data_IF_759876329915
#
_entry.id   IF_759876329915
#
_cell.length_a   1.000
_cell.length_b   1.000
_cell.length_c   1.000
_cell.angle_alpha   90.00
_cell.angle_beta   90.00
_cell.angle_gamma   90.00
#
_symmetry.space_group_name_H-M   'P 1'
#
loop_
_entity.id
_entity.type
_entity.pdbx_description
1 polymer ?
#
# COMPACT_ATOMS: atom_id res chain seq x y z
N UNK A 1 -27.92 -22.26 80.36
CA UNK A 1 -29.37 -22.69 79.90
C UNK A 1 -29.09 -23.29 78.22
N UNK A 2 -29.46 -24.67 78.18
CA UNK A 2 -28.92 -25.24 76.76
C UNK A 2 -30.82 -25.42 75.68
N UNK A 3 -30.24 -25.83 74.28
CA UNK A 3 -31.30 -26.87 73.50
C UNK A 3 -32.18 -26.31 73.20
N UNK A 4 -33.17 -27.30 72.25
CA UNK A 4 -32.38 -27.88 71.08
C UNK A 4 -32.75 -27.68 69.58
N UNK A 5 -32.44 -28.23 68.28
CA UNK A 5 -32.33 -29.48 68.28
C UNK A 5 -33.10 -29.91 67.09
N UNK A 6 -32.85 -30.23 65.69
CA UNK A 6 -33.04 -31.75 65.19
C UNK A 6 -32.74 -31.96 63.67
N UNK A 7 -31.97 -33.17 63.70
CA UNK A 7 -31.26 -33.52 62.35
C UNK A 7 -32.29 -34.62 61.76
N UNK A 8 -31.89 -35.75 61.18
CA UNK A 8 -31.20 -35.54 59.42
C UNK A 8 -32.23 -36.90 58.69
N UNK A 9 -31.66 -37.29 57.32
CA UNK A 9 -31.26 -39.13 56.91
C UNK A 9 -31.63 -38.71 55.53
N UNK A 10 -31.16 -39.68 54.73
CA UNK A 10 -30.41 -40.62 54.49
C UNK A 10 -29.52 -40.86 52.96
N UNK A 11 -28.62 -41.53 53.36
CA UNK A 11 -28.00 -42.19 52.10
C UNK A 11 -27.98 -43.61 51.38
N UNK A 12 -27.98 -43.75 50.04
CA UNK A 12 -27.24 -44.89 49.50
C UNK A 12 -28.31 -45.07 48.40
N UNK A 13 -27.39 -45.20 46.93
CA UNK A 13 -26.63 -45.87 46.11
C UNK A 13 -27.20 -47.56 45.86
N UNK A 14 -27.23 -48.34 44.86
CA UNK A 14 -26.90 -49.25 44.35
C UNK A 14 -27.63 -50.47 44.64
N UNK A 15 -27.65 -51.55 43.64
CA UNK A 15 -27.24 -52.76 42.98
C UNK A 15 -27.93 -53.62 42.10
N UNK A 16 -27.45 -54.60 40.95
CA UNK A 16 -28.27 -55.05 39.88
C UNK A 16 -28.85 -56.73 40.82
N UNK A 17 -29.60 -57.31 39.49
CA UNK A 17 -28.39 -58.30 38.95
C UNK A 17 -28.55 -58.58 37.78
N UNK A 18 -27.95 -59.47 36.60
CA UNK A 18 -28.13 -60.28 35.70
C UNK A 18 -29.22 -60.85 35.06
N UNK A 19 -29.28 -61.29 33.79
CA UNK A 19 -28.69 -62.52 33.31
C UNK A 19 -28.39 -62.77 31.63
N UNK A 20 -27.29 -63.59 31.55
CA UNK A 20 -26.92 -64.16 30.17
C UNK A 20 -28.08 -65.23 29.51
N UNK A 21 -27.32 -64.92 28.15
CA UNK A 21 -27.78 -66.37 27.20
C UNK A 21 -27.30 -65.88 25.67
N UNK A 22 -26.04 -66.88 25.62
CA UNK A 22 -25.27 -67.04 24.70
C UNK A 22 -25.52 -67.30 22.95
N UNK A 23 -25.02 -66.60 21.85
CA UNK A 23 -24.66 -67.53 20.38
C UNK A 23 -23.53 -66.85 19.60
N UNK A 24 -22.59 -67.69 19.26
CA UNK A 24 -21.62 -66.85 18.31
C UNK A 24 -21.83 -66.93 16.97
N UNK A 25 -20.91 -66.17 16.72
CA UNK A 25 -20.11 -66.52 15.16
C UNK A 25 -19.16 -65.23 14.59
N UNK A 26 -17.47 -65.93 14.41
CA UNK A 26 -16.88 -65.00 13.85
C UNK A 26 -17.13 -63.79 13.11
N UNK A 27 -16.08 -62.92 13.57
CA UNK A 27 -16.00 -62.09 12.16
C UNK A 27 -14.56 -60.98 12.22
N UNK A 28 -13.87 -61.09 11.40
CA UNK A 28 -12.26 -60.32 12.25
C UNK A 28 -12.18 -59.16 11.60
N UNK A 29 -11.20 -58.55 12.42
CA UNK A 29 -11.17 -57.12 12.61
C UNK A 29 -10.78 -56.10 11.25
N UNK A 30 -12.28 -55.42 10.97
CA UNK A 30 -11.71 -53.73 10.84
C UNK A 30 -11.93 -52.97 11.66
N UNK A 31 -10.90 -51.98 12.11
CA UNK A 31 -11.03 -50.85 13.02
C UNK A 31 -11.99 -49.81 11.87
N UNK A 32 -12.58 -49.06 12.96
CA UNK A 32 -13.31 -48.22 12.27
C UNK A 32 -12.51 -47.06 11.85
N UNK A 33 -13.13 -46.00 10.80
CA UNK A 33 -12.54 -44.86 10.79
C UNK A 33 -12.84 -43.80 11.63
N UNK A 34 -12.13 -42.79 12.50
CA UNK A 34 -12.80 -42.09 13.18
C UNK A 34 -13.63 -40.88 13.05
N UNK A 35 -14.75 -40.30 13.51
CA UNK A 35 -15.85 -39.60 13.10
C UNK A 35 -15.19 -38.41 13.16
N UNK A 36 -16.08 -37.71 11.82
CA UNK A 36 -16.17 -36.54 11.34
C UNK A 36 -16.39 -35.34 12.16
N UNK A 37 -14.75 -34.81 12.46
CA UNK A 37 -14.51 -33.72 12.76
C UNK A 37 -14.57 -32.76 11.95
N UNK A 38 -15.71 -31.89 12.16
CA UNK A 38 -16.13 -30.69 11.86
C UNK A 38 -14.54 -29.90 11.67
N UNK A 39 -14.02 -29.98 10.29
CA UNK A 39 -12.57 -28.66 10.40
C UNK A 39 -13.42 -27.12 10.62
N UNK A 40 -12.36 -26.60 11.71
CA UNK A 40 -12.89 -25.43 11.50
C UNK A 40 -11.68 -24.79 10.69
N UNK A 41 -12.38 -24.44 9.71
CA UNK A 41 -11.69 -23.37 8.77
C UNK A 41 -10.73 -22.56 9.04
N UNK A 42 -9.26 -22.48 8.86
CA UNK A 42 -8.39 -21.91 9.54
C UNK A 42 -9.02 -19.74 8.88
N UNK A 43 -9.11 -19.30 10.16
CA UNK A 43 -9.73 -17.28 9.75
C UNK A 43 -8.24 -17.27 8.43
N UNK A 44 -8.97 -16.73 7.67
CA UNK A 44 -8.01 -16.06 6.62
C UNK A 44 -7.14 -15.26 6.59
N UNK A 45 -5.97 -15.24 6.72
CA UNK A 45 -4.61 -13.96 6.64
C UNK A 45 -5.02 -13.35 5.86
N UNK A 46 -4.66 -12.08 6.10
CA UNK A 46 -4.16 -10.52 5.25
C UNK A 46 -3.96 -10.69 4.30
N UNK A 47 -2.78 -11.71 3.54
CA UNK A 47 -2.28 -12.37 2.72
C UNK A 47 -2.78 -13.83 1.72
N UNK A 48 -3.85 -13.43 1.76
CA UNK A 48 -4.94 -14.96 0.55
C UNK A 48 -4.86 -13.95 -0.80
N UNK A 49 -4.58 -12.88 -1.11
CA UNK A 49 -4.61 -12.13 -2.26
C UNK A 49 -3.19 -12.48 -2.84
N UNK A 50 -2.33 -12.65 -2.48
CA UNK A 50 -1.29 -13.17 -2.95
C UNK A 50 -1.06 -14.66 -4.03
N UNK A 51 -2.17 -15.89 -3.31
CA UNK A 51 -1.54 -17.04 -3.45
C UNK A 51 -3.04 -17.54 -4.84
N UNK A 52 -3.27 -16.26 -5.37
CA UNK A 52 -3.79 -16.31 -7.04
C UNK A 52 -3.30 -16.88 -7.73
N UNK A 53 -3.26 -18.54 -8.39
CA UNK A 53 -2.73 -18.51 -9.43
C UNK A 53 -3.37 -18.64 -10.46
N UNK A 54 -4.54 -18.00 -10.77
CA UNK A 54 -5.29 -17.04 -11.54
C UNK A 54 -4.70 -16.03 -11.89
N UNK A 55 -3.36 -14.99 -11.81
CA UNK A 55 -2.85 -14.55 -12.96
C UNK A 55 -1.72 -14.59 -13.71
N UNK A 56 -2.88 -14.95 -14.93
CA UNK A 56 -1.91 -15.22 -16.35
C UNK A 56 -0.76 -14.25 -15.73
N UNK A 57 0.47 -15.00 -16.12
CA UNK A 57 1.79 -14.59 -16.03
C UNK A 57 1.83 -13.56 -16.94
N UNK A 58 1.93 -11.88 -17.03
CA UNK A 58 2.40 -11.05 -17.83
C UNK A 58 3.80 -11.88 -18.21
N UNK A 59 4.21 -12.71 -19.21
CA UNK A 59 5.11 -13.29 -19.56
C UNK A 59 6.79 -12.43 -19.85
N UNK A 60 7.20 -12.58 -18.56
CA UNK A 60 7.92 -11.92 -17.58
C UNK A 60 9.46 -12.30 -18.60
N UNK A 61 9.43 -11.53 -19.64
CA UNK A 61 11.17 -11.59 -20.30
C UNK A 61 11.57 -10.70 -18.95
N UNK A 62 12.25 -11.44 -18.31
CA UNK A 62 13.33 -10.99 -17.35
C UNK A 62 12.93 -10.69 -15.60
N UNK A 63 13.19 -11.50 -15.10
CA UNK A 63 13.38 -11.12 -13.60
C UNK A 63 14.30 -10.19 -13.38
N UNK A 64 14.47 -9.03 -13.02
CA UNK A 64 15.51 -8.08 -12.65
C UNK A 64 15.15 -6.57 -13.29
N UNK A 65 13.92 -6.05 -13.53
CA UNK A 65 14.26 -4.31 -13.50
C UNK A 65 13.47 -3.93 -12.44
N UNK A 66 13.95 -2.60 -11.88
CA UNK A 66 13.67 -1.79 -11.01
C UNK A 66 12.48 -0.73 -11.52
N UNK A 67 11.47 -0.79 -11.27
CA UNK A 67 9.92 -0.06 -11.72
C UNK A 67 10.02 1.29 -10.73
N UNK A 68 9.08 2.27 -10.68
CA UNK A 68 9.20 3.69 -10.10
C UNK A 68 8.14 4.00 -10.95
N UNK A 69 6.98 4.24 -10.21
CA UNK A 69 5.67 4.26 -10.41
C UNK A 69 5.60 5.62 -9.72
N UNK A 70 5.75 6.64 -10.32
CA UNK A 70 5.39 8.27 -10.61
C UNK A 70 3.80 8.45 -10.17
N UNK A 71 3.45 9.38 -8.87
CA UNK A 71 1.75 9.62 -9.11
C UNK A 71 1.76 11.19 -9.38
N UNK A 72 0.92 11.11 -10.57
CA UNK A 72 0.87 12.63 -10.47
C UNK A 72 -0.95 12.78 -9.72
N UNK A 73 -1.07 14.13 -9.28
CA UNK A 73 -2.43 13.70 -8.61
C UNK A 73 -3.18 14.97 -9.55
N UNK A 74 -4.23 14.69 -10.23
CA UNK A 74 -5.21 15.41 -10.77
C UNK A 74 -5.61 17.19 -10.61
N UNK A 75 -5.46 17.16 -9.16
CA UNK A 75 -5.91 18.13 -9.11
C UNK A 75 -4.63 19.45 -8.75
N UNK A 76 -3.48 19.11 -9.09
CA UNK A 76 -2.02 19.58 -8.21
C UNK A 76 -1.78 20.94 -9.56
N UNK A 77 -2.65 21.31 -10.90
CA UNK A 77 -2.58 21.89 -11.22
C UNK A 77 -3.04 23.64 -10.54
N UNK A 78 -4.19 23.13 -9.72
CA UNK A 78 -5.09 24.11 -9.35
C UNK A 78 -4.22 24.67 -7.60
N UNK A 79 -2.69 24.24 -7.39
CA UNK A 79 -2.14 25.23 -6.83
C UNK A 79 -1.61 26.19 -7.17
N UNK A 80 -1.17 26.46 -5.67
CA UNK A 80 -0.09 28.30 -6.12
C UNK A 80 -0.01 28.87 -7.92
N UNK A 81 0.42 29.71 -8.32
CA UNK A 81 1.19 29.60 -9.58
C UNK A 81 2.38 29.15 -9.60
N UNK A 82 3.33 29.28 -8.31
CA UNK A 82 4.95 29.53 -7.87
C UNK A 82 4.60 27.64 -8.23
N UNK A 83 3.59 26.58 -7.66
CA UNK A 83 3.51 25.18 -7.41
C UNK A 83 2.45 24.41 -8.33
N UNK A 84 1.49 25.51 -9.23
CA UNK A 84 1.17 24.66 -10.38
C UNK A 84 1.87 23.45 -11.16
N UNK A 85 1.47 21.93 -10.99
CA UNK A 85 2.15 21.16 -11.52
C UNK A 85 1.17 20.54 -12.49
N UNK A 86 1.25 19.88 -13.98
CA UNK A 86 0.58 19.68 -14.84
C UNK A 86 1.01 18.96 -15.32
N UNK A 87 0.30 17.67 -15.87
CA UNK A 87 0.90 16.69 -16.53
C UNK A 87 2.40 16.89 -17.34
N UNK A 88 2.34 17.82 -18.03
CA UNK A 88 3.15 18.17 -18.78
C UNK A 88 4.61 18.48 -17.99
N UNK A 89 4.49 18.51 -16.55
CA UNK A 89 5.59 18.53 -16.01
C UNK A 89 6.18 17.26 -15.37
N UNK A 90 5.75 16.19 -15.81
CA UNK A 90 5.87 14.74 -15.12
C UNK A 90 7.34 14.53 -15.45
N UNK A 91 8.35 14.49 -14.77
CA UNK A 91 9.74 14.23 -15.35
C UNK A 91 9.88 12.61 -16.18
N UNK A 92 8.90 12.17 -16.35
CA UNK A 92 8.71 11.02 -17.66
C UNK A 92 10.11 10.21 -17.61
N UNK A 93 11.35 10.60 -17.83
CA UNK A 93 12.55 9.93 -18.02
C UNK A 93 12.98 9.41 -16.61
N UNK A 94 12.43 9.81 -15.21
CA UNK A 94 12.81 9.45 -14.61
C UNK A 94 11.68 7.95 -14.02
N UNK A 95 10.76 7.83 -14.60
CA UNK A 95 9.63 6.86 -14.36
C UNK A 95 9.60 5.93 -15.05
N UNK A 96 9.51 4.70 -14.68
CA UNK A 96 8.74 3.82 -15.79
C UNK A 96 7.31 3.30 -15.91
N UNK A 97 6.36 4.05 -14.55
CA UNK A 97 5.02 4.17 -14.82
C UNK A 97 4.91 5.38 -14.03
N UNK A 98 3.60 5.74 -14.49
CA UNK A 98 3.09 7.30 -14.01
C UNK A 98 1.86 6.19 -13.45
N UNK A 99 0.91 7.25 -12.59
CA UNK A 99 -0.07 6.66 -12.16
C UNK A 99 -0.63 7.88 -12.04
N UNK A 100 -1.44 8.19 -13.21
CA UNK A 100 -2.88 9.40 -12.86
C UNK A 100 -3.51 9.11 -12.25
N UNK A 101 -3.75 10.15 -11.17
CA UNK A 101 -4.50 9.78 -9.77
C UNK A 101 -5.51 11.15 -9.88
N UNK A 102 -6.48 11.12 -9.49
CA UNK A 102 -7.53 9.65 -9.85
C UNK A 102 -8.89 9.76 -10.31
N UNK A 103 -9.16 9.38 -10.99
CA UNK A 103 -10.65 9.14 -11.59
C UNK A 103 -11.91 8.35 -10.01
N UNK A 104 -13.39 9.01 -10.48
CA UNK A 104 -14.27 8.10 -10.00
C UNK A 104 -14.82 6.90 -10.84
N UNK A 105 -15.78 5.92 -9.61
CA UNK A 105 -16.95 5.01 -10.37
C UNK A 105 -18.27 5.59 -9.80
N UNK A 106 -18.46 5.59 -11.10
CA UNK A 106 -20.22 6.21 -11.17
C UNK A 106 -20.76 4.84 -10.64
N UNK A 107 -22.05 4.90 -9.97
CA UNK A 107 -23.29 3.99 -9.76
C UNK A 107 -23.22 2.87 -10.45
N UNK A 108 -23.41 3.04 -11.53
CA UNK A 108 -23.44 1.88 -12.63
C UNK A 108 -21.90 1.46 -13.21
N UNK A 109 -20.89 1.29 -12.55
CA UNK A 109 -19.76 1.18 -12.66
C UNK A 109 -18.70 1.59 -13.77
N UNK A 110 -19.56 2.81 -14.24
CA UNK A 110 -18.92 3.47 -15.48
C UNK A 110 -17.37 4.40 -14.67
N UNK A 111 -16.19 5.02 -15.49
CA UNK A 111 -15.23 5.70 -15.12
C UNK A 111 -15.59 7.47 -15.18
N UNK A 112 -15.44 8.08 -14.66
CA UNK A 112 -15.26 9.72 -14.86
C UNK A 112 -13.96 9.92 -14.33
N UNK A 113 -14.01 11.54 -14.33
CA UNK A 113 -13.14 12.41 -14.10
C UNK A 113 -13.53 12.74 -12.59
N UNK A 114 -12.84 12.97 -11.81
CA UNK A 114 -13.07 13.74 -10.58
C UNK A 114 -12.97 15.27 -10.66
N UNK A 115 -11.41 15.66 -11.80
CA UNK A 115 -11.48 17.00 -12.17
C UNK A 115 -12.62 17.68 -13.17
N UNK A 116 -13.77 18.81 -12.65
CA UNK A 116 -15.40 18.80 -13.56
C UNK A 116 -14.40 19.79 -14.68
N UNK A 117 -12.87 20.26 -14.81
CA UNK A 117 -12.45 21.28 -15.82
C UNK A 117 -11.42 19.77 -16.76
N UNK A 118 -11.28 18.81 -16.45
CA UNK A 118 -10.99 17.47 -17.40
C UNK A 118 -12.25 17.02 -18.06
N UNK A 119 -12.34 17.96 -19.37
CA UNK A 119 -13.14 17.72 -20.52
C UNK A 119 -12.47 16.29 -21.27
N UNK A 120 -13.09 15.17 -21.29
CA UNK A 120 -12.82 14.19 -22.33
C UNK A 120 -11.31 13.63 -22.53
N UNK A 121 -10.31 15.12 -23.05
CA UNK A 121 -9.30 14.97 -23.60
C UNK A 121 -8.24 15.36 -22.44
N UNK A 122 -8.35 15.35 -21.44
CA UNK A 122 -7.61 15.76 -19.99
C UNK A 122 -7.24 14.66 -19.24
N UNK A 123 -7.38 13.88 -19.67
CA UNK A 123 -6.73 12.30 -18.96
C UNK A 123 -6.24 11.45 -20.39
N UNK A 124 -6.46 12.34 -21.53
CA UNK A 124 -5.54 11.95 -23.04
C UNK A 124 -4.14 12.71 -22.70
N UNK A 125 -3.95 13.75 -22.26
CA UNK A 125 -3.01 14.42 -22.18
C UNK A 125 -1.83 13.28 -21.58
N UNK A 126 -2.63 12.84 -20.19
CA UNK A 126 -1.36 11.70 -19.73
C UNK A 126 -0.99 10.22 -20.30
N UNK A 127 -1.86 10.10 -21.71
CA UNK A 127 -1.06 8.76 -22.30
C UNK A 127 -0.22 9.43 -23.56
N UNK A 128 -0.46 11.25 -23.60
CA UNK A 128 -0.11 11.47 -24.62
C UNK A 128 1.86 11.72 -24.01
N UNK A 129 2.16 11.89 -22.87
CA UNK A 129 3.58 11.03 -22.46
C UNK A 129 4.12 10.56 -23.30
N UNK A 130 3.46 9.42 -23.24
CA UNK A 130 4.48 8.41 -24.33
C UNK A 130 4.65 9.09 -25.80
N UNK A 131 4.66 10.06 -26.08
CA UNK A 131 4.92 10.48 -27.32
C UNK A 131 6.32 11.05 -27.29
N UNK A 132 6.72 11.54 -25.98
CA UNK A 132 7.90 12.14 -25.25
C UNK A 132 8.81 10.96 -24.88
N UNK A 133 8.02 9.98 -24.21
CA UNK A 133 8.53 8.85 -23.28
C UNK A 133 8.21 7.31 -23.65
N UNK A 134 8.35 6.92 -24.85
CA UNK A 134 7.46 5.64 -25.25
C UNK A 134 7.91 4.78 -24.34
N UNK A 135 8.89 4.22 -23.64
CA UNK A 135 9.16 3.47 -22.51
C UNK A 135 7.60 3.27 -21.25
N UNK A 136 7.49 4.73 -20.86
CA UNK A 136 6.51 4.65 -20.31
C UNK A 136 4.97 4.16 -20.35
N UNK A 137 4.64 3.27 -19.51
CA UNK A 137 3.07 2.93 -18.74
C UNK A 137 2.31 4.17 -18.11
N UNK A 138 1.45 4.42 -18.46
CA UNK A 138 0.17 5.33 -17.95
C UNK A 138 -0.72 4.03 -17.47
N UNK A 139 -0.93 4.39 -15.75
CA UNK A 139 -2.30 3.48 -15.00
C UNK A 139 -3.31 4.83 -14.80
N UNK A 140 -4.36 4.25 -14.64
CA UNK A 140 -5.40 5.51 -14.45
C UNK A 140 -5.54 4.62 -12.49
N UNK A 141 -5.33 5.45 -11.85
CA UNK A 141 -5.59 5.45 -10.31
C UNK A 141 -7.56 5.28 -10.35
N UNK A 142 -8.13 4.64 -9.60
CA UNK A 142 -9.53 4.65 -9.37
C UNK A 142 -9.80 4.61 -7.43
N UNK A 143 -10.33 5.21 -7.36
CA UNK A 143 -10.45 5.83 -5.76
C UNK A 143 -10.00 6.75 -4.70
N UNK A 144 -10.52 7.51 -4.04
CA UNK A 144 -10.03 8.81 -3.45
C UNK A 144 -10.95 8.82 -2.34
N UNK A 145 -10.77 9.11 -1.02
CA UNK A 145 -11.39 9.42 0.18
C UNK A 145 -12.19 8.21 0.27
N UNK A 146 -12.82 7.47 1.49
CA UNK A 146 -13.74 6.80 1.99
C UNK A 146 -14.75 7.82 2.40
N UNK A 147 -15.01 8.97 1.93
CA UNK A 147 -16.25 9.57 2.10
C UNK A 147 -17.07 10.11 0.70
N UNK A 148 -16.45 9.70 -0.11
CA UNK A 148 -16.97 9.75 -1.56
C UNK A 148 -17.67 8.62 -1.91
N UNK A 149 -18.45 9.12 -3.00
CA UNK A 149 -19.54 8.32 -3.65
C UNK A 149 -19.04 7.34 -4.37
N UNK A 150 -17.71 7.64 -4.67
CA UNK A 150 -16.54 6.62 -5.55
C UNK A 150 -16.29 5.02 -4.50
N UNK A 151 -15.87 5.43 -3.83
CA UNK A 151 -16.18 4.16 -2.59
C UNK A 151 -17.06 3.65 -2.50
N UNK A 152 -18.23 4.25 -1.81
CA UNK A 152 -19.18 2.89 -2.18
C UNK A 152 -19.41 2.26 -3.28
N UNK A 153 -19.73 3.06 -4.66
CA UNK A 153 -20.00 2.91 -5.91
C UNK A 153 -18.53 1.71 -6.32
N UNK A 154 -17.40 1.73 -5.99
CA UNK A 154 -16.34 0.86 -5.96
C UNK A 154 -17.05 -0.56 -5.30
N UNK A 155 -17.44 -0.37 -3.91
CA UNK A 155 -17.94 -1.82 -3.21
C UNK A 155 -19.01 -2.07 -4.09
N UNK A 156 -19.21 -1.12 -4.74
CA UNK A 156 -21.32 -1.96 -5.33
C UNK A 156 -20.75 -2.17 -7.18
N UNK A 157 -19.49 -1.95 -7.29
CA UNK A 157 -19.07 -2.13 -8.56
C UNK A 157 -18.69 -4.05 -8.40
N UNK A 158 -18.35 -4.26 -6.91
CA UNK A 158 -17.31 -5.23 -6.83
C UNK A 158 -18.32 -6.14 -6.01
N UNK A 159 -19.86 -6.12 -5.64
CA UNK A 159 -20.32 -6.96 -4.62
C UNK A 159 -20.89 -8.19 -5.40
N UNK A 160 -20.67 -8.58 -6.81
CA UNK A 160 -21.03 -9.71 -7.37
C UNK A 160 -20.59 -9.53 -8.33
N UNK A 161 -20.84 -10.91 -9.19
CA UNK A 161 -20.02 -11.52 -10.29
C UNK A 161 -20.70 -10.58 -11.78
N UNK A 162 -21.98 -10.25 -11.61
CA UNK A 162 -22.49 -9.42 -12.59
C UNK A 162 -21.94 -8.49 -12.74
N UNK A 163 -22.19 -7.38 -11.76
CA UNK A 163 -21.60 -6.00 -11.32
C UNK A 163 -20.50 -5.94 -11.23
N UNK A 164 -19.37 -6.86 -11.22
CA UNK A 164 -17.71 -6.90 -11.61
C UNK A 164 -17.34 -7.01 -12.92
N UNK A 165 -18.06 -7.99 -13.92
CA UNK A 165 -18.31 -7.92 -15.31
C UNK A 165 -18.47 -7.12 -16.17
N UNK A 166 -19.97 -6.36 -15.46
CA UNK A 166 -20.26 -5.26 -16.50
C UNK A 166 -18.92 -4.08 -16.03
N UNK A 167 -18.39 -3.87 -15.08
CA UNK A 167 -17.42 -2.86 -14.54
C UNK A 167 -16.39 -3.10 -15.39
N UNK A 168 -15.82 -4.92 -15.40
CA UNK A 168 -14.69 -4.86 -16.21
C UNK A 168 -14.52 -4.21 -17.38
N UNK A 169 -15.38 -5.26 -18.30
CA UNK A 169 -15.69 -4.47 -19.45
C UNK A 169 -16.23 -2.87 -19.90
N UNK A 170 -16.75 -2.42 -19.13
CA UNK A 170 -16.72 -0.96 -19.09
C UNK A 170 -15.16 0.09 -18.70
N UNK A 171 -14.48 -0.87 -17.55
CA UNK A 171 -12.91 -0.24 -17.50
C UNK A 171 -12.08 -1.17 -18.94
N UNK A 172 -12.22 -2.25 -19.31
CA UNK A 172 -11.48 -2.21 -20.83
C UNK A 172 -11.81 -1.46 -21.88
N UNK A 173 -12.94 -1.25 -21.90
CA UNK A 173 -13.42 -0.19 -23.32
C UNK A 173 -12.61 1.48 -22.86
N UNK A 174 -12.55 1.57 -21.56
CA UNK A 174 -12.67 2.89 -20.97
C UNK A 174 -10.95 3.09 -21.75
N UNK A 175 -10.07 2.26 -20.96
CA UNK A 175 -8.54 1.94 -21.03
C UNK A 175 -8.51 2.04 -22.70
N UNK A 176 -9.00 1.51 -23.79
CA UNK A 176 -8.71 1.45 -24.80
C UNK A 176 -9.13 2.70 -25.25
N UNK A 177 -9.99 3.38 -25.12
CA UNK A 177 -10.41 4.61 -25.78
C UNK A 177 -9.39 5.50 -25.51
N UNK A 178 -8.89 6.00 -24.07
CA UNK A 178 -8.33 6.91 -23.24
C UNK A 178 -6.35 6.38 -23.70
N UNK A 179 -6.05 5.08 -24.26
CA UNK A 179 -4.48 5.03 -24.78
C UNK A 179 -3.98 4.51 -22.98
N UNK A 180 -4.63 3.69 -22.15
CA UNK A 180 -3.86 3.96 -20.85
C UNK A 180 -3.41 2.14 -21.02
N UNK A 181 -2.02 2.12 -19.90
CA UNK A 181 -2.25 0.45 -19.61
C UNK A 181 -1.85 -0.26 -18.84
N UNK A 182 -3.17 0.74 -18.08
CA UNK A 182 -3.31 -0.16 -17.01
C UNK A 182 -4.41 0.77 -15.98
N UNK A 183 -4.81 0.09 -14.87
CA UNK A 183 -5.64 0.70 -13.69
C UNK A 183 -4.58 0.37 -12.35
N UNK A 184 -5.18 1.78 -11.64
CA UNK A 184 -4.33 1.64 -10.01
C UNK A 184 -5.79 1.33 -8.82
N UNK A 185 -5.36 0.64 -8.49
CA UNK A 185 -6.83 0.32 -7.21
C UNK A 185 -6.16 1.24 -5.83
N UNK A 186 -6.70 2.38 -5.75
CA UNK A 186 -6.59 3.50 -4.57
C UNK A 186 -7.36 3.05 -3.38
N UNK A 187 -7.53 2.10 -2.84
CA UNK A 187 -8.13 1.35 -1.43
C UNK A 187 -7.94 2.06 -0.12
N UNK A 188 -8.18 2.99 0.40
CA UNK A 188 -8.07 3.34 1.64
C UNK A 188 -8.96 3.18 2.58
N UNK A 189 -8.49 1.59 3.25
CA UNK A 189 -9.80 1.21 4.31
C UNK A 189 -9.69 2.45 5.48
N UNK A 190 -11.06 2.16 5.87
CA UNK A 190 -11.75 2.88 7.06
C UNK A 190 -10.43 2.84 8.48
N UNK A 191 -10.39 3.24 9.41
CA UNK A 191 -9.50 3.59 10.33
C UNK A 191 -10.44 2.45 11.67
N UNK A 192 -11.64 1.90 11.33
CA UNK A 192 -12.42 1.86 12.35
C UNK A 192 -12.19 0.15 12.71
N UNK A 193 -12.47 -1.11 13.66
CA UNK A 193 -12.61 -2.03 13.90
C UNK A 193 -13.68 -2.34 13.27
N UNK A 194 -14.98 -2.16 12.99
CA UNK A 194 -16.11 -2.79 12.52
C UNK A 194 -16.09 -2.55 11.44
N UNK A 195 -15.34 -1.75 10.54
CA UNK A 195 -15.03 -1.64 8.97
C UNK A 195 -14.32 -2.99 8.73
N UNK A 196 -13.67 -3.70 9.40
CA UNK A 196 -12.58 -4.21 9.02
C UNK A 196 -13.52 -5.97 8.70
N UNK A 197 -14.35 -6.06 8.63
CA UNK A 197 -15.27 -7.81 8.37
C UNK A 197 -15.89 -7.08 6.89
N UNK A 198 -16.09 -6.07 6.64
CA UNK A 198 -16.78 -5.92 5.72
C UNK A 198 -15.50 -5.67 4.79
N UNK A 199 -14.22 -5.23 4.92
CA UNK A 199 -13.64 -4.52 3.79
C UNK A 199 -12.24 -6.30 3.29
N UNK A 200 -12.68 -6.96 3.69
CA UNK A 200 -12.19 -8.52 3.18
C UNK A 200 -12.92 -8.81 2.26
N UNK A 201 -14.32 -8.33 1.84
CA UNK A 201 -15.40 -9.31 1.12
C UNK A 201 -14.96 -7.31 -0.35
N UNK A 202 -14.40 -6.54 -0.14
CA UNK A 202 -14.01 -5.86 -1.07
C UNK A 202 -12.76 -5.77 -1.42
N UNK A 203 -11.73 -6.23 -0.54
CA UNK A 203 -10.47 -6.85 -1.31
C UNK A 203 -10.85 -8.00 -2.13
N UNK A 204 -11.83 -8.76 -1.86
CA UNK A 204 -12.38 -9.80 -2.53
C UNK A 204 -12.11 -9.64 -4.36
N UNK A 205 -12.48 -8.32 -4.43
CA UNK A 205 -13.06 -8.25 -5.86
C UNK A 205 -11.52 -6.88 -6.68
N UNK A 206 -10.62 -8.01 -6.28
CA UNK A 206 -9.25 -7.94 -7.79
C UNK A 206 -10.08 -9.47 -8.68
N UNK A 207 -11.15 -9.00 -9.38
CA UNK A 207 -12.30 -9.55 -9.70
C UNK A 207 -11.02 -10.32 -10.82
N UNK A 208 -10.63 -11.66 -10.57
CA UNK A 208 -10.59 -12.58 -11.72
C UNK A 208 -10.93 -12.08 -12.96
N UNK A 209 -12.06 -11.58 -13.25
CA UNK A 209 -12.69 -10.93 -14.33
C UNK A 209 -12.12 -10.00 -14.84
N UNK A 210 -11.30 -9.23 -14.07
CA UNK A 210 -10.85 -7.73 -14.48
C UNK A 210 -9.54 -8.38 -15.07
N UNK A 211 -8.76 -9.12 -14.86
CA UNK A 211 -7.27 -9.76 -15.20
C UNK A 211 -8.01 -10.54 -16.36
N UNK A 212 -8.68 -11.63 -16.40
CA UNK A 212 -9.21 -12.20 -17.36
C UNK A 212 -9.80 -11.33 -18.51
N UNK A 213 -10.77 -10.12 -18.40
CA UNK A 213 -10.83 -9.81 -19.09
C UNK A 213 -9.94 -8.42 -20.29
N UNK A 214 -8.85 -8.06 -19.28
CA UNK A 214 -8.08 -7.66 -19.68
C UNK A 214 -6.88 -8.37 -20.84
N UNK A 215 -6.54 -9.41 -20.20
CA UNK A 215 -5.91 -10.67 -21.05
C UNK A 215 -4.19 -11.14 -21.09
N UNK A 216 -3.97 -9.87 -20.05
CA UNK A 216 -2.74 -9.41 -19.62
C UNK A 216 -2.05 -8.33 -20.51
N UNK A 217 -3.25 -7.59 -21.22
CA UNK A 217 -3.06 -6.52 -22.18
C UNK A 217 -2.56 -5.65 -21.56
N UNK A 218 -3.38 -5.39 -20.17
CA UNK A 218 -3.14 -4.25 -19.43
C UNK A 218 -2.84 -4.57 -18.03
N UNK A 219 -2.03 -3.54 -17.64
CA UNK A 219 -1.57 -3.87 -15.69
C UNK A 219 -2.58 -3.37 -14.94
N UNK A 220 -2.54 -4.26 -13.95
CA UNK A 220 -3.21 -4.15 -12.82
C UNK A 220 -2.21 -4.05 -11.57
N UNK A 221 -2.47 -2.64 -10.54
CA UNK A 221 -2.05 -2.69 -9.49
C UNK A 221 -2.55 -2.09 -8.46
N UNK A 222 -2.05 -2.21 -7.27
CA UNK A 222 -2.98 -1.85 -6.10
C UNK A 222 -2.11 -0.73 -5.03
N UNK A 223 -2.84 0.08 -4.39
CA UNK A 223 -2.75 0.98 -3.09
C UNK A 223 -3.07 0.11 -2.07
N UNK A 224 -2.03 -0.29 -1.28
CA UNK A 224 -2.93 -0.89 0.02
C UNK A 224 -2.18 -0.28 1.22
N UNK A 225 -3.01 0.17 2.19
CA UNK A 225 -2.15 0.43 3.30
C UNK A 225 -2.22 -0.64 4.15
N UNK A 226 -0.52 -0.31 4.04
CA UNK A 226 0.40 -1.33 5.29
C UNK A 226 -0.34 -0.81 6.70
N UNK A 227 -1.08 -1.85 7.55
CA UNK A 227 -1.52 -1.72 8.98
C UNK A 227 -0.17 -3.02 9.76
N UNK A 228 0.30 -1.98 10.54
CA UNK A 228 0.89 -3.28 11.46
C UNK A 228 0.12 -4.16 12.67
N UNK A 229 0.37 -5.50 12.24
CA UNK A 229 -0.11 -5.40 13.27
C UNK A 229 0.52 -5.99 14.75
N UNK A 230 -0.41 -4.87 15.37
CA UNK A 230 -0.25 -5.17 17.01
C UNK A 230 0.64 -4.94 17.86
N UNK A 231 2.17 -4.29 16.76
CA UNK A 231 2.82 -3.19 17.83
C UNK A 231 1.99 -2.53 18.47
N UNK A 232 2.44 -1.75 19.43
CA UNK A 232 1.86 -0.56 20.05
C UNK A 232 3.58 0.41 20.20
N UNK A 233 4.28 0.42 18.73
CA UNK A 233 5.11 1.60 19.30
C UNK A 233 4.41 2.80 19.02
N UNK A 234 5.34 3.52 20.14
CA UNK A 234 4.80 4.52 20.37
C UNK A 234 4.57 5.88 19.43
N UNK A 235 5.44 5.54 18.37
CA UNK A 235 5.51 6.52 17.42
C UNK A 235 5.66 5.81 15.93
N UNK A 236 4.65 4.88 15.61
CA UNK A 236 4.40 4.01 14.78
C UNK A 236 5.78 3.58 14.19
N UNK A 237 5.30 2.43 13.00
CA UNK A 237 6.19 1.87 12.73
C UNK A 237 7.13 2.75 11.82
N UNK A 238 8.13 2.73 11.50
CA UNK A 238 9.52 2.82 10.86
C UNK A 238 9.31 2.13 9.43
N UNK A 239 9.86 2.81 8.09
CA UNK A 239 9.74 2.34 7.40
C UNK A 239 10.71 0.89 7.30
N UNK A 240 11.81 0.74 8.04
CA UNK A 240 12.58 -0.13 7.94
C UNK A 240 11.30 -1.18 9.15
N UNK A 241 10.55 -0.83 9.69
CA UNK A 241 9.70 -2.29 10.35
C UNK A 241 8.87 -2.48 9.14
N UNK A 242 8.15 -1.82 8.24
CA UNK A 242 7.73 -2.36 7.17
C UNK A 242 8.62 -3.05 6.56
N UNK A 243 9.78 -2.95 6.43
CA UNK A 243 10.59 -3.74 5.29
C UNK A 243 10.71 -5.08 5.71
N UNK A 244 10.88 -4.94 6.89
CA UNK A 244 11.39 -6.39 7.93
C UNK A 244 9.72 -6.92 7.97
N UNK A 245 9.05 -6.77 8.30
CA UNK A 245 7.44 -7.35 8.60
C UNK A 245 7.32 -7.82 7.27
N UNK A 246 7.55 -7.13 5.79
CA UNK A 246 7.04 -7.84 4.59
C UNK A 246 7.97 -8.94 4.07
N UNK A 247 9.26 -8.34 4.39
CA UNK A 247 10.52 -9.87 4.31
C UNK A 247 10.17 -11.38 5.06
N UNK A 248 9.26 -11.15 6.43
CA UNK A 248 8.87 -12.29 7.06
C UNK A 248 7.42 -12.68 6.65
N UNK A 249 6.40 -11.38 6.16
CA UNK A 249 5.73 -11.90 6.39
C UNK A 249 5.20 -12.44 4.29
N UNK A 250 5.78 -11.90 3.50
CA UNK A 250 5.80 -11.86 2.13
C UNK A 250 6.78 -12.65 1.69
N UNK A 251 6.41 -14.40 1.16
CA UNK A 251 7.16 -15.26 0.76
C UNK A 251 8.33 -14.73 -0.29
N UNK A 252 9.58 -15.36 -0.82
CA UNK A 252 10.49 -14.28 -1.45
C UNK A 252 9.80 -14.64 -2.67
N UNK A 253 9.27 -15.85 -3.24
CA UNK A 253 8.89 -15.81 -4.62
C UNK A 253 7.53 -14.82 -5.11
N UNK A 254 7.13 -14.07 -4.14
CA UNK A 254 6.45 -13.17 -4.49
C UNK A 254 6.41 -11.44 -3.96
N UNK A 255 7.95 -11.27 -3.27
CA UNK A 255 8.61 -10.15 -3.20
C UNK A 255 8.99 -9.08 -4.22
N UNK A 256 9.12 -10.02 -5.23
CA UNK A 256 9.02 -8.90 -6.30
C UNK A 256 8.44 -8.30 -6.84
N UNK A 257 6.54 -8.62 -6.71
CA UNK A 257 6.01 -7.78 -6.86
C UNK A 257 5.54 -6.75 -5.93
N UNK A 258 6.28 -6.42 -4.91
CA UNK A 258 5.74 -5.28 -4.11
C UNK A 258 6.64 -3.96 -4.40
N UNK A 259 5.88 -3.35 -4.19
CA UNK A 259 6.54 -1.58 -4.32
C UNK A 259 6.03 -1.13 -3.30
N UNK A 260 7.38 -0.26 -2.99
CA UNK A 260 7.34 0.76 -1.90
C UNK A 260 7.00 2.00 -1.90
N UNK A 261 6.32 2.92 -0.87
CA UNK A 261 5.85 4.18 -1.48
C UNK A 261 6.86 5.03 -0.88
N UNK A 262 7.35 5.81 -1.54
CA UNK A 262 8.24 6.89 -0.85
C UNK A 262 7.28 8.32 -1.27
N UNK A 263 7.61 8.79 0.33
CA UNK A 263 6.72 10.39 -0.19
C UNK A 263 7.48 11.40 -0.36
N UNK A 264 7.36 12.28 -1.49
CA UNK A 264 8.01 13.47 -1.42
C UNK A 264 7.81 14.89 -0.88
N UNK A 265 6.28 14.36 -0.21
CA UNK A 265 5.77 15.59 0.42
C UNK A 265 6.33 15.62 1.89
N UNK A 266 6.93 16.67 2.32
CA UNK A 266 7.39 17.17 3.64
C UNK A 266 5.98 16.95 4.68
N UNK A 267 6.82 17.24 5.81
CA UNK A 267 5.68 17.91 7.34
C UNK A 267 6.37 18.64 7.96
N UNK A 268 5.73 20.20 8.30
CA UNK A 268 6.14 21.32 9.78
C UNK A 268 5.18 20.58 10.41
N UNK A 269 5.65 20.86 11.32
CA UNK A 269 5.45 21.31 12.64
C UNK A 269 5.44 22.45 13.55
N UNK A 270 4.88 23.15 14.84
CA UNK A 270 5.60 23.93 15.72
C UNK A 270 5.92 23.77 16.72
N UNK A 271 6.76 23.61 16.69
CA UNK A 271 7.44 23.31 18.16
C UNK A 271 6.77 23.97 19.49
N UNK A 272 6.81 23.47 20.77
CA UNK A 272 6.32 23.58 22.20
C UNK A 272 7.12 24.99 22.60
N UNK A 273 8.25 24.43 22.58
CA UNK A 273 9.41 24.78 23.28
C UNK A 273 10.56 24.85 21.92
N UNK A 274 11.42 25.77 21.50
CA UNK A 274 12.38 26.28 20.80
C UNK A 274 13.79 25.40 21.57
N UNK A 275 14.01 24.69 22.41
CA UNK A 275 14.87 24.28 22.96
C UNK A 275 14.70 22.58 23.03
N UNK A 276 13.14 22.24 22.50
CA UNK A 276 13.08 20.67 22.64
C UNK A 276 12.95 20.66 20.96
N UNK A 277 13.99 20.11 20.03
CA UNK A 277 13.92 20.05 18.48
C UNK A 277 14.44 19.11 18.36
N UNK A 278 14.50 17.81 18.92
CA UNK A 278 15.17 16.64 18.44
C UNK A 278 13.74 15.70 18.04
N UNK A 279 13.57 14.75 17.03
CA UNK A 279 12.60 13.53 16.72
C UNK A 279 11.71 13.15 18.13
N UNK A 280 10.32 13.48 18.36
CA UNK A 280 9.56 13.10 19.20
C UNK A 280 9.46 14.34 20.13
N UNK A 281 9.89 15.36 20.04
CA UNK A 281 9.54 16.59 20.59
C UNK A 281 8.15 17.48 20.33
N UNK A 282 7.51 17.65 21.41
CA UNK A 282 6.51 18.28 21.62
C UNK A 282 5.94 19.22 20.42
N UNK A 283 4.50 19.36 19.56
CA UNK A 283 4.52 20.22 18.37
C UNK A 283 2.96 20.82 18.55
N UNK A 284 2.69 21.25 17.76
CA UNK A 284 1.41 21.35 17.23
C UNK A 284 0.79 20.54 16.41
N UNK A 285 -0.24 20.50 15.74
CA UNK A 285 -0.58 19.78 14.41
C UNK A 285 0.36 20.23 13.35
N UNK A 286 0.62 19.10 12.67
CA UNK A 286 1.32 19.26 11.17
C UNK A 286 0.76 19.75 10.03
N UNK A 287 1.47 20.56 9.21
CA UNK A 287 1.15 21.05 8.02
C UNK A 287 1.59 20.17 6.48
N UNK A 288 1.28 19.79 5.54
CA UNK A 288 2.36 19.37 4.69
C UNK A 288 3.14 20.93 4.08
N UNK A 289 4.29 20.37 3.77
CA UNK A 289 4.89 21.73 3.02
C UNK A 289 6.15 20.99 1.78
N UNK A 290 6.28 21.56 0.75
CA UNK A 290 7.17 21.33 -0.32
C UNK A 290 8.52 21.80 0.04
N UNK A 291 9.27 20.17 -1.12
CA UNK A 291 10.77 20.24 -1.45
C UNK A 291 11.17 21.89 -1.53
N UNK A 292 10.57 22.89 -2.47
CA UNK A 292 11.01 23.95 -2.97
C UNK A 292 11.25 24.72 -1.84
N UNK A 293 10.27 24.52 -0.84
CA UNK A 293 9.89 25.69 0.23
C UNK A 293 11.29 25.11 1.31
N UNK A 294 11.17 24.00 1.54
CA UNK A 294 12.44 23.46 2.38
C UNK A 294 13.44 24.01 2.03
N UNK A 295 13.65 23.89 0.66
CA UNK A 295 15.30 23.91 0.16
C UNK A 295 16.23 25.41 0.44
N UNK A 296 15.01 26.41 0.16
CA UNK A 296 15.54 27.92 0.09
C UNK A 296 15.61 27.82 1.43
N UNK A 297 15.00 27.43 2.58
CA UNK A 297 14.82 27.78 3.72
C UNK A 297 15.99 27.31 5.07
N UNK A 298 16.77 26.24 4.56
CA UNK A 298 17.79 25.36 5.28
C UNK A 298 19.19 25.94 5.07
N UNK A 299 19.59 26.37 6.09
CA UNK A 299 20.42 26.54 6.20
C UNK A 299 21.52 25.17 6.57
N UNK A 300 21.42 24.36 7.07
CA UNK A 300 21.92 22.82 7.68
C UNK A 300 20.82 21.49 7.07
N UNK A 301 21.02 20.60 6.43
CA UNK A 301 20.71 19.56 6.23
C UNK A 301 20.87 18.62 7.27
N UNK A 302 19.94 17.88 8.13
CA UNK A 302 20.40 16.79 9.38
C UNK A 302 19.27 15.81 8.64
N UNK A 303 20.16 14.25 8.95
CA UNK A 303 19.47 13.37 8.47
C UNK A 303 19.53 12.41 10.08
N UNK A 304 18.18 12.13 10.03
CA UNK A 304 17.87 10.99 10.82
C UNK A 304 18.31 9.76 10.85
N UNK A 305 19.06 8.69 11.26
CA UNK A 305 19.67 7.82 11.06
C UNK A 305 18.68 6.47 11.08
N UNK A 306 17.69 6.80 12.14
CA UNK A 306 16.50 5.75 12.18
C UNK A 306 15.74 5.37 10.97
N UNK A 307 14.86 6.89 11.24
CA UNK A 307 14.01 7.37 10.26
C UNK A 307 14.73 7.41 8.73
N UNK A 308 15.62 7.28 8.49
CA UNK A 308 15.99 7.69 7.17
C UNK A 308 15.39 8.85 6.62
N UNK A 309 15.03 9.38 7.10
CA UNK A 309 14.56 11.13 7.01
C UNK A 309 15.46 12.18 7.25
N UNK A 310 15.24 13.46 6.32
CA UNK A 310 16.16 14.86 6.84
C UNK A 310 14.95 14.97 7.34
N UNK A 311 15.65 16.26 8.20
CA UNK A 311 14.29 16.95 9.15
C UNK A 311 15.65 18.19 9.24
N UNK A 312 14.98 19.79 9.20
CA UNK A 312 15.13 20.81 9.61
C UNK A 312 14.42 21.42 10.63
N UNK A 313 15.63 22.44 11.34
CA UNK A 313 14.41 23.32 12.33
C UNK A 313 15.18 24.52 12.40
N UNK A 314 14.09 25.36 12.28
CA UNK A 314 14.58 27.09 12.54
C UNK A 314 13.61 27.58 13.41
N UNK A 315 13.96 28.01 14.34
CA UNK A 315 13.20 28.69 15.74
C UNK A 315 12.54 27.73 15.78
N UNK A 316 11.10 28.07 16.01
CA UNK A 316 10.06 26.72 16.45
C UNK A 316 9.43 25.90 15.03
N UNK A 317 9.91 25.88 13.87
CA UNK A 317 9.11 25.60 13.34
C UNK A 317 10.59 23.86 12.70
N UNK A 318 9.43 22.57 12.90
CA UNK A 318 10.59 21.85 12.69
C UNK A 318 10.02 20.81 11.78
N UNK A 319 10.48 20.61 10.62
CA UNK A 319 10.13 20.41 8.84
C UNK A 319 10.68 18.60 9.06
N UNK A 320 10.11 17.12 8.67
CA UNK A 320 10.24 16.56 8.36
C UNK A 320 10.14 16.40 6.96
N UNK A 321 11.06 15.78 5.93
CA UNK A 321 11.29 15.88 4.59
C UNK A 321 12.15 14.68 3.65
N UNK A 322 11.57 14.01 2.94
CA UNK A 322 13.14 14.16 1.75
C UNK A 322 13.74 14.83 1.43
N UNK A 323 15.27 14.81 0.95
CA UNK A 323 16.33 15.37 0.52
C UNK A 323 17.00 14.05 -0.20
N UNK A 324 17.68 14.43 -1.11
CA UNK A 324 19.02 13.77 -1.69
C UNK A 324 19.65 13.00 -1.11
N UNK A 325 19.99 13.29 0.00
CA UNK A 325 20.94 12.26 0.91
C UNK A 325 19.91 11.64 1.56
N UNK A 326 19.00 11.48 2.26
CA UNK A 326 17.97 10.71 2.75
C UNK A 326 17.67 9.49 1.80
N UNK A 327 17.34 10.29 0.45
CA UNK A 327 16.71 9.07 -0.80
C UNK A 327 17.63 8.38 -0.86
N UNK A 328 18.75 8.52 -0.66
CA UNK A 328 19.86 7.89 -0.92
C UNK A 328 20.43 6.79 0.01
N UNK A 329 20.59 6.88 1.20
CA UNK A 329 20.60 6.36 2.11
C UNK A 329 19.23 5.41 2.40
N UNK A 330 18.06 5.92 2.04
CA UNK A 330 17.22 4.87 2.26
C UNK A 330 16.96 4.27 1.36
N UNK A 331 17.10 4.10 0.25
CA UNK A 331 17.12 3.30 -1.00
C UNK A 331 18.05 2.48 -1.23
N UNK A 332 19.34 2.39 -0.51
CA UNK A 332 20.66 1.81 -0.24
C UNK A 332 20.08 0.74 0.42
N UNK A 333 19.46 1.24 2.21
CA UNK A 333 18.55 0.02 3.07
C UNK A 333 17.98 -0.37 2.42
N UNK A 334 16.74 0.11 1.90
CA UNK A 334 16.04 -0.63 1.36
C UNK A 334 16.51 -1.73 0.46
N UNK A 335 17.56 -1.34 -0.36
CA UNK A 335 17.90 -3.29 -1.51
C UNK A 335 18.75 -4.08 -0.71
N UNK A 336 19.11 -3.51 0.59
CA UNK A 336 19.97 -4.88 1.39
C UNK A 336 18.98 -5.85 1.82
N UNK A 337 17.80 -4.69 2.21
CA UNK A 337 16.55 -5.30 3.68
C UNK A 337 15.77 -6.41 2.59
N UNK A 338 15.23 -5.67 1.73
CA UNK A 338 14.04 -6.50 0.91
C UNK A 338 14.83 -7.89 -0.02
N UNK A 339 16.46 -7.47 -0.46
CA UNK A 339 17.39 -8.90 -0.67
C UNK A 339 16.35 -9.38 -2.41
N UNK A 340 15.55 -8.56 -3.37
CA UNK A 340 15.10 -8.99 -4.36
C UNK A 340 16.47 -8.05 -5.65
N UNK A 341 16.58 -8.88 -6.86
CA UNK A 341 17.66 -8.10 -7.84
C UNK A 341 17.23 -6.74 -8.51
N UNK A 342 16.06 -6.21 -7.83
CA UNK A 342 15.38 -4.79 -7.96
C UNK A 342 14.11 -4.12 -7.48
N UNK A 343 13.92 -3.18 -7.05
CA UNK A 343 13.15 -2.58 -6.41
C UNK A 343 12.39 -2.02 -7.18
N UNK A 344 10.99 -2.46 -6.72
CA UNK A 344 10.01 -1.22 -6.85
C UNK A 344 9.27 0.10 -6.12
N UNK A 345 9.55 1.51 -6.37
CA UNK A 345 9.09 2.26 -5.72
C UNK A 345 7.67 2.68 -6.12
N UNK A 346 6.61 3.46 -5.27
CA UNK A 346 5.40 4.72 -5.95
C UNK A 346 5.79 5.66 -5.36
N UNK A 347 6.32 6.75 -5.83
CA UNK A 347 6.62 8.24 -5.57
C UNK A 347 5.60 8.90 -5.08
N UNK A 348 4.97 9.70 -4.01
CA UNK A 348 3.87 10.50 -3.52
C UNK A 348 4.44 11.63 -3.21
N UNK A 349 3.61 12.79 -4.03
CA UNK A 349 3.32 12.60 -5.53
C UNK A 349 4.19 13.76 -5.97
N UNK A 350 4.97 13.87 -7.07
CA UNK A 350 5.58 14.64 -7.97
C UNK A 350 5.55 16.01 -7.66
N UNK A 351 4.30 16.78 -7.55
CA UNK A 351 4.03 18.01 -7.14
C UNK A 351 4.89 18.42 -6.13
N UNK A 352 5.63 17.48 -4.96
CA UNK A 352 5.87 18.18 -3.98
C UNK A 352 7.63 18.18 -4.34
N UNK A 353 7.89 17.81 -5.57
CA UNK A 353 9.45 17.63 -6.02
C UNK A 353 9.90 19.45 -6.39
N UNK A 354 11.03 19.78 -6.59
CA UNK A 354 11.28 20.72 -7.32
C UNK A 354 11.51 20.63 -8.46
N UNK A 355 10.31 20.46 -9.23
CA UNK A 355 10.04 20.04 -10.64
C UNK A 355 10.25 21.17 -11.61
N UNK A 356 10.30 22.69 -11.31
CA UNK A 356 11.26 24.21 -11.91
C UNK A 356 12.64 23.93 -11.77
N UNK A 357 13.11 23.04 -10.70
CA UNK A 357 14.73 23.65 -10.33
C UNK A 357 15.26 25.27 -9.44
N UNK A 358 14.02 25.43 -8.79
CA UNK A 358 14.06 26.71 -8.00
C UNK A 358 15.22 26.63 -6.50
N UNK A 359 15.42 25.23 -6.60
CA UNK A 359 16.58 24.64 -5.28
C UNK A 359 18.10 24.63 -6.37
N UNK A 360 18.01 24.52 -7.31
CA UNK A 360 19.24 24.92 -7.90
C UNK A 360 19.82 24.50 -9.12
N UNK A 361 20.42 23.76 -9.97
CA UNK A 361 20.76 23.74 -11.18
C UNK A 361 20.25 22.37 -11.69
N UNK A 362 18.86 22.14 -11.20
CA UNK A 362 18.18 20.97 -12.17
C UNK A 362 16.98 20.87 -11.28
N UNK A 363 16.41 20.71 -12.63
CA UNK A 363 14.60 20.20 -12.30
C UNK A 363 14.36 18.89 -11.99
N UNK A 364 13.31 18.53 -10.32
CA UNK A 364 12.79 17.44 -10.05
C UNK A 364 14.27 16.54 -9.22
N UNK A 365 15.18 17.23 -8.43
CA UNK A 365 16.10 16.80 -8.04
C UNK A 365 15.95 15.43 -7.25
N UNK A 366 14.70 15.51 -6.49
CA UNK A 366 14.46 14.43 -5.60
C UNK A 366 14.10 13.01 -7.07
N UNK A 367 13.29 13.19 -8.23
CA UNK A 367 13.23 12.09 -8.75
C UNK A 367 14.62 11.40 -9.36
N UNK A 368 15.47 12.95 -9.67
CA UNK A 368 16.67 12.44 -10.04
C UNK A 368 17.43 11.76 -9.37
N UNK A 369 17.44 12.12 -7.98
CA UNK A 369 18.13 11.10 -6.76
C UNK A 369 17.69 10.04 -6.97
N UNK A 370 16.08 9.28 -6.72
CA UNK A 370 15.76 8.11 -7.10
C UNK A 370 16.08 7.48 -7.90
N UNK A 371 16.14 7.72 -9.21
CA UNK A 371 16.47 7.05 -11.03
C UNK A 371 18.22 6.65 -10.62
N UNK A 372 18.73 7.65 -10.19
CA UNK A 372 19.88 7.38 -10.09
C UNK A 372 20.21 6.31 -8.75
N UNK A 373 19.69 6.88 -7.75
CA UNK A 373 20.22 5.01 -6.63
C UNK A 373 19.64 4.05 -7.37
N UNK A 374 18.82 4.09 -8.08
CA UNK A 374 17.98 2.48 -8.64
C UNK A 374 18.59 2.45 -10.43
N UNK A 375 19.28 2.93 -10.70
CA UNK A 375 19.98 3.04 -11.77
C UNK A 375 21.81 2.66 -11.35
N UNK A 376 22.02 3.08 -10.50
CA UNK A 376 23.35 2.43 -9.65
C UNK A 376 23.83 1.40 -9.52
N UNK A 377 24.38 0.39 -10.13
CA UNK A 377 24.69 -0.99 -9.65
C UNK A 377 25.60 -1.59 -8.62
N UNK A 378 25.90 -0.37 -7.75
CA UNK A 378 26.51 -0.11 -6.87
C UNK A 378 26.10 -0.78 -5.03
N UNK A 379 26.78 -1.61 -4.91
CA UNK A 379 26.56 -2.27 -3.50
C UNK A 379 27.84 -1.73 -2.80
N UNK A 380 27.43 -1.02 -1.90
CA UNK A 380 27.86 -0.75 -1.00
C UNK A 380 27.75 -1.61 0.13
N UNK A 381 28.78 -2.22 0.68
CA UNK A 381 28.59 -2.93 1.51
C UNK A 381 28.89 -2.36 3.09
N UNK A 382 28.39 -1.92 3.57
CA UNK A 382 28.12 -1.17 5.30
C UNK A 382 28.93 -2.04 6.07
N UNK A 383 29.54 -2.04 6.47
CA UNK A 383 30.25 -3.05 7.73
C UNK A 383 29.27 -3.49 8.76
N UNK A 384 28.95 -4.67 9.29
CA UNK A 384 27.51 -4.90 10.53
C UNK A 384 28.01 -4.39 11.52
N UNK A 385 28.73 -3.66 11.60
CA UNK A 385 29.63 -3.05 13.25
C UNK A 385 29.81 -1.99 13.69
N UNK A 386 28.52 -1.08 13.04
CA UNK A 386 28.45 0.32 14.00
C UNK A 386 26.94 0.28 14.95
N UNK A 387 27.61 0.15 15.91
CA UNK A 387 26.53 0.36 17.29
C UNK A 387 26.52 1.85 17.24
N UNK A 388 25.69 2.48 17.03
CA UNK A 388 25.25 3.84 17.38
C UNK A 388 25.06 4.08 18.84
#
# INVERSE_FOLDING_TARGET
MPQPGRLPRRVRAARRPRRQVSSGLERRHLRGLPPAGGQRVPASGPYDFLDTEDFIPYRTESVSRNAIFCVYQNDAYRRFPNLRYRVVDVPGAYCTHVIYHAAGVTADGSIYSKDPHVRRDGFRHASELKVTYPHLKILLSLGVDPTSPTHSNSRRAARDLNSSRAFADKAYWWLVNQGFDGLHFDWHQPRAPAARASTSATSSCWSPLCAKRFGGRYIITAGVPYQVPQFPLPDGPTMYDVIRTLKHEVPRRHRHRLCFSVSLQGNQWTLRSPGAFHVGSPARAAAPVEYPLVCKILLRDSVDPDGLCSYAVRSRKWIAYEGPRSLTLKLERMRQDVGTPGLCLAVWDLAFDDFKGDCGNSRSPLMKTIYSSLSATRVWVYPRDTKW
#
